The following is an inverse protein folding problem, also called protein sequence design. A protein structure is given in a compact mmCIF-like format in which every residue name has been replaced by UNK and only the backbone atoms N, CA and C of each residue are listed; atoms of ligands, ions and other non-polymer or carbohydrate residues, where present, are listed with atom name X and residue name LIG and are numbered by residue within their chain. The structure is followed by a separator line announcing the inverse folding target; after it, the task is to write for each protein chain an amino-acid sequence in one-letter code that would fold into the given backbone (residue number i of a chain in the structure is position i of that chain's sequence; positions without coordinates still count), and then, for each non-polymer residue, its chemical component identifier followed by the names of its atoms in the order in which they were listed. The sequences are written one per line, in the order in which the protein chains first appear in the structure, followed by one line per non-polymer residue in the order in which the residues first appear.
data_IF_350958273031
#
_entry.id   IF_350958273031
#
_cell.length_a   1.000
_cell.length_b   1.000
_cell.length_c   1.000
_cell.angle_alpha   90.00
_cell.angle_beta   90.00
_cell.angle_gamma   90.00
#
_symmetry.space_group_name_H-M   'P 1'
#
loop_
_entity.id
_entity.type
_entity.pdbx_description
1 polymer ?
#
# COMPACT_ATOMS: atom_id res chain seq x y z
N UNK A 1 1.64 -14.95 -31.80
CA UNK A 1 1.64 -15.51 -30.32
C UNK A 1 -0.13 -15.86 -29.74
N UNK A 2 -0.58 -16.78 -29.35
CA UNK A 2 -1.54 -16.79 -28.38
C UNK A 2 -1.02 -16.05 -27.48
N UNK A 3 -1.48 -15.22 -26.53
CA UNK A 3 -1.62 -15.05 -25.15
C UNK A 3 -2.08 -15.20 -24.04
N UNK A 4 -1.46 -15.90 -23.40
CA UNK A 4 -2.65 -16.45 -22.13
C UNK A 4 -3.26 -14.74 -21.39
N UNK A 5 -4.17 -14.16 -21.26
CA UNK A 5 -3.75 -13.01 -20.50
C UNK A 5 -4.82 -13.62 -19.23
N UNK A 6 -3.95 -14.13 -18.40
CA UNK A 6 -4.41 -14.26 -16.59
C UNK A 6 -5.19 -13.65 -16.09
N UNK A 7 -5.25 -11.65 -16.56
CA UNK A 7 -5.73 -11.08 -15.98
C UNK A 7 -6.03 -9.87 -17.08
N UNK A 8 -6.99 -9.38 -17.20
CA UNK A 8 -7.47 -8.36 -18.01
C UNK A 8 -8.54 -7.33 -17.47
N UNK A 9 -8.03 -6.31 -17.68
CA UNK A 9 -8.72 -5.49 -17.09
C UNK A 9 -8.87 -4.41 -17.99
N UNK A 10 -10.18 -3.38 -18.24
CA UNK A 10 -10.53 -2.83 -19.60
C UNK A 10 -10.42 -0.88 -19.00
N UNK A 11 -9.19 -0.97 -18.01
CA UNK A 11 -9.03 0.42 -17.56
C UNK A 11 -7.82 0.69 -17.01
N UNK A 12 -7.02 1.27 -16.71
CA UNK A 12 -5.67 1.62 -16.06
C UNK A 12 -6.56 1.94 -14.47
N UNK A 13 -5.91 1.48 -13.68
CA UNK A 13 -5.82 1.41 -12.77
C UNK A 13 -7.11 0.72 -12.12
N UNK A 14 -7.18 -0.31 -12.95
CA UNK A 14 -9.14 -0.94 -13.01
C UNK A 14 -9.74 -0.99 -11.70
N UNK A 15 -8.62 -2.09 -10.79
CA UNK A 15 -8.81 -1.94 -8.78
C UNK A 15 -9.27 -0.70 -8.76
N UNK A 16 -8.99 0.62 -8.57
CA UNK A 16 -9.02 1.57 -8.59
C UNK A 16 -9.97 2.19 -9.13
N UNK A 17 -10.59 2.15 -10.33
CA UNK A 17 -11.65 2.93 -11.35
C UNK A 17 -12.84 2.00 -11.29
N UNK A 18 -12.71 0.67 -11.36
CA UNK A 18 -13.76 -0.27 -11.44
C UNK A 18 -14.19 -0.83 -10.08
N UNK A 19 -13.44 -1.14 -9.45
CA UNK A 19 -13.81 -2.42 -8.35
C UNK A 19 -13.21 -1.42 -6.98
N UNK A 20 -13.57 -0.29 -7.14
CA UNK A 20 -13.22 0.83 -5.76
C UNK A 20 -14.00 1.81 -6.00
N UNK A 21 -13.03 2.81 -6.78
CA UNK A 21 -13.75 4.73 -6.17
C UNK A 21 -14.25 5.18 -7.87
N UNK A 22 -15.71 6.01 -7.71
CA UNK A 22 -15.68 7.67 -8.46
C UNK A 22 -15.07 8.70 -8.05
N UNK A 23 -15.12 8.79 -6.54
CA UNK A 23 -14.17 9.40 -6.06
C UNK A 23 -13.22 8.43 -4.66
N UNK A 24 -12.04 9.52 -4.80
CA UNK A 24 -11.01 8.36 -3.87
C UNK A 24 -11.96 7.93 -2.56
N UNK A 25 -11.01 6.31 -2.31
CA UNK A 25 -11.60 5.77 -0.81
C UNK A 25 -10.52 4.87 -0.71
N UNK A 26 -10.24 4.02 0.55
CA UNK A 26 -9.33 3.18 0.46
C UNK A 26 -9.87 1.91 0.92
N UNK A 27 -9.78 0.60 0.71
CA UNK A 27 -9.16 -0.21 -0.17
C UNK A 27 -10.12 -1.97 -0.40
N UNK A 28 -9.37 -2.78 -0.79
CA UNK A 28 -9.53 -4.35 -0.91
C UNK A 28 -10.34 -5.09 0.31
N UNK A 29 -11.45 -5.93 0.01
CA UNK A 29 -12.36 -6.23 1.13
C UNK A 29 -11.55 -7.31 2.16
N UNK A 30 -12.49 -6.87 3.45
CA UNK A 30 -11.08 -6.92 4.59
C UNK A 30 -11.48 -8.36 4.88
N UNK A 31 -12.42 -9.16 4.41
CA UNK A 31 -11.36 -10.73 5.01
C UNK A 31 -10.47 -11.20 4.65
N UNK A 32 -9.53 -10.27 3.72
CA UNK A 32 -8.03 -10.80 3.49
C UNK A 32 -7.09 -10.03 4.86
N UNK A 33 -7.62 -9.24 5.46
CA UNK A 33 -7.33 -8.16 6.68
C UNK A 33 -7.41 -8.84 7.86
N UNK A 34 -8.26 -10.48 8.40
CA UNK A 34 -8.18 -10.57 9.15
C UNK A 34 -7.15 -10.88 10.67
N UNK A 35 -7.63 -10.86 11.42
CA UNK A 35 -6.38 -11.75 12.57
C UNK A 35 -6.67 -12.77 12.52
N UNK A 36 -5.64 -13.15 12.79
CA UNK A 36 -5.44 -14.88 13.09
C UNK A 36 -6.40 -15.44 14.14
N UNK A 37 -7.16 -16.19 13.72
CA UNK A 37 -8.18 -16.98 14.24
C UNK A 37 -9.05 -15.98 15.34
N UNK A 38 -9.29 -14.45 14.58
CA UNK A 38 -10.39 -13.77 14.71
C UNK A 38 -10.80 -13.66 13.96
N UNK A 39 -11.78 -14.13 12.76
CA UNK A 39 -12.46 -13.67 11.70
C UNK A 39 -13.91 -12.42 12.04
N UNK A 40 -14.25 -11.56 11.14
CA UNK A 40 -15.13 -10.66 11.06
C UNK A 40 -16.55 -11.40 11.44
N UNK A 41 -17.47 -10.88 11.86
CA UNK A 41 -18.67 -11.24 11.69
C UNK A 41 -19.53 -10.76 10.69
N UNK A 42 -20.54 -12.11 10.31
CA UNK A 42 -21.34 -12.10 8.41
C UNK A 42 -21.88 -10.61 8.47
N UNK A 43 -22.14 -10.34 9.64
CA UNK A 43 -22.79 -8.76 9.43
C UNK A 43 -21.73 -7.68 9.12
N UNK A 44 -20.47 -7.66 9.65
CA UNK A 44 -19.92 -6.37 9.19
C UNK A 44 -19.46 -6.24 8.19
N UNK A 45 -19.39 -4.75 7.88
CA UNK A 45 -19.10 -4.31 6.92
C UNK A 45 -18.01 -4.52 5.98
N UNK A 46 -17.86 -5.25 4.70
CA UNK A 46 -16.64 -5.59 3.85
C UNK A 46 -16.13 -4.52 3.36
N UNK A 47 -16.19 -3.19 3.71
CA UNK A 47 -15.54 -1.61 3.62
C UNK A 47 -15.62 -0.89 4.81
N UNK A 48 -14.83 0.02 5.35
CA UNK A 48 -15.49 1.04 5.66
C UNK A 48 -15.95 2.50 4.69
N UNK A 49 -16.98 2.86 5.10
CA UNK A 49 -17.87 3.66 4.50
C UNK A 49 -17.86 5.33 4.74
N UNK A 50 -18.16 5.42 5.88
CA UNK A 50 -17.98 7.06 6.69
C UNK A 50 -17.88 6.71 7.98
N UNK A 51 -17.78 7.69 8.87
CA UNK A 51 -17.84 7.55 10.14
C UNK A 51 -19.08 8.21 10.99
N UNK A 52 -19.89 8.53 10.08
CA UNK A 52 -21.24 8.77 10.66
C UNK A 52 -21.89 7.38 11.38
N UNK A 53 -21.66 6.33 11.38
CA UNK A 53 -22.49 5.10 11.69
C UNK A 53 -21.40 5.13 13.58
N UNK A 54 -20.75 5.60 13.96
CA UNK A 54 -20.23 6.03 14.76
C UNK A 54 -19.84 7.51 15.66
N UNK A 55 -20.74 8.11 15.50
CA UNK A 55 -20.85 9.24 15.96
C UNK A 55 -21.30 8.59 17.48
N UNK A 56 -20.27 9.55 18.27
CA UNK A 56 -20.34 9.26 19.91
C UNK A 56 -19.72 8.38 20.05
N UNK A 57 -19.17 7.26 19.42
CA UNK A 57 -18.71 5.99 20.22
C UNK A 57 -17.19 6.24 19.90
N UNK A 58 -16.29 5.24 20.65
CA UNK A 58 -15.22 5.47 20.89
C UNK A 58 -14.77 4.20 20.08
N UNK A 59 -13.63 4.56 18.97
CA UNK A 59 -13.49 3.68 17.78
C UNK A 59 -11.79 3.54 17.72
N UNK A 60 -11.51 2.41 17.85
CA UNK A 60 -9.86 1.55 18.08
C UNK A 60 -9.53 1.93 16.58
N UNK A 61 -8.96 2.47 15.87
CA UNK A 61 -8.22 2.39 14.51
C UNK A 61 -6.89 1.81 14.81
N UNK A 62 -6.60 0.65 14.20
CA UNK A 62 -5.73 -0.26 14.06
C UNK A 62 -4.89 0.02 12.93
N UNK A 63 -3.60 0.65 13.43
CA UNK A 63 -2.72 1.33 12.42
C UNK A 63 -2.87 2.55 11.76
N UNK A 64 -1.57 3.59 11.70
CA UNK A 64 -1.37 4.66 11.16
C UNK A 64 -0.97 5.02 9.80
N UNK A 65 -0.63 3.78 8.66
CA UNK A 65 -0.50 4.85 7.28
C UNK A 65 -1.91 5.69 7.15
N UNK A 66 -1.45 5.89 5.72
CA UNK A 66 -2.41 6.79 5.24
C UNK A 66 -4.33 6.40 5.42
N UNK A 67 -4.39 5.39 5.07
CA UNK A 67 -6.18 4.72 5.58
C UNK A 67 -5.98 4.87 7.19
N UNK A 68 -5.56 5.13 7.81
CA UNK A 68 -5.66 4.94 8.98
C UNK A 68 -5.68 6.23 9.63
N UNK A 69 -4.82 7.38 9.39
CA UNK A 69 -5.30 8.35 9.58
C UNK A 69 -6.45 9.28 8.72
N UNK A 70 -7.08 8.99 7.57
CA UNK A 70 -7.61 9.57 7.03
C UNK A 70 -9.13 9.31 7.49
N UNK A 71 -9.14 7.40 7.96
CA UNK A 71 -10.41 7.12 9.00
C UNK A 71 -10.16 8.00 10.05
N UNK A 72 -9.05 8.36 10.67
CA UNK A 72 -9.23 8.86 11.95
C UNK A 72 -9.60 9.84 11.76
N UNK A 73 -9.47 10.86 10.83
CA UNK A 73 -9.97 12.16 11.10
C UNK A 73 -11.68 12.22 10.56
N UNK A 74 -12.06 11.61 9.69
CA UNK A 74 -13.32 11.15 9.55
C UNK A 74 -14.28 10.71 9.99
N UNK A 75 -13.75 9.75 11.40
CA UNK A 75 -14.24 9.10 12.20
C UNK A 75 -14.38 10.68 13.50
N UNK A 76 -13.25 11.48 13.88
CA UNK A 76 -14.00 12.68 14.44
C UNK A 76 -14.37 13.68 13.60
N UNK A 77 -14.69 13.90 12.44
CA UNK A 77 -15.09 14.83 11.78
C UNK A 77 -17.14 14.62 12.29
N UNK A 78 -17.05 12.89 12.15
CA UNK A 78 -18.44 12.32 12.14
C UNK A 78 -18.51 12.62 13.33
N UNK A 79 -17.82 12.94 14.98
CA UNK A 79 -18.30 12.99 15.82
C UNK A 79 -17.94 11.89 16.84
N UNK A 80 -17.25 10.73 16.49
CA UNK A 80 -16.87 10.18 16.75
C UNK A 80 -15.30 10.12 18.23
N UNK A 81 -14.96 9.38 18.95
CA UNK A 81 -13.85 9.18 19.48
C UNK A 81 -12.86 8.98 19.16
N UNK A 82 -11.81 8.10 18.23
CA UNK A 82 -10.87 7.56 17.90
C UNK A 82 -9.68 7.72 18.52
N UNK A 83 -9.45 6.35 18.80
CA UNK A 83 -8.09 5.52 19.48
C UNK A 83 -7.47 5.23 18.08
N UNK A 84 -6.11 5.92 17.58
CA UNK A 84 -5.27 5.75 16.81
C UNK A 84 -4.05 5.07 17.21
N UNK A 85 -4.60 3.36 16.80
CA UNK A 85 -2.83 2.65 17.14
C UNK A 85 -2.00 3.02 16.40
N UNK A 86 -0.56 3.38 17.18
CA UNK A 86 0.70 3.48 16.81
C UNK A 86 1.67 2.23 17.34
N UNK A 87 2.17 1.69 16.77
CA UNK A 87 3.30 0.38 16.97
C UNK A 87 4.59 0.60 16.31
N UNK A 88 4.51 0.97 15.08
CA UNK A 88 5.72 1.17 14.56
C UNK A 88 6.16 1.92 14.08
N UNK A 89 7.42 3.10 14.17
CA UNK A 89 8.03 4.11 13.37
C UNK A 89 7.02 4.13 12.01
N UNK A 90 6.44 5.66 11.96
CA UNK A 90 6.14 6.27 10.40
C UNK A 90 6.83 7.85 10.23
N UNK A 91 6.80 7.79 8.83
CA UNK A 91 6.96 9.47 8.37
C UNK A 91 5.86 9.46 8.19
N UNK A 92 5.18 10.74 8.66
CA UNK A 92 4.17 11.59 8.36
C UNK A 92 4.83 13.00 7.80
N UNK A 93 4.93 13.75 6.47
CA UNK A 93 5.29 14.58 5.36
C UNK A 93 3.68 15.32 5.73
N UNK A 94 3.98 16.52 5.90
CA UNK A 94 2.73 17.39 5.01
C UNK A 94 2.38 17.31 3.46
N UNK A 95 1.54 17.64 3.39
CA UNK A 95 0.62 17.43 1.66
C UNK A 95 1.51 18.37 0.89
N UNK A 96 1.51 19.30 1.43
CA UNK A 96 2.24 20.76 0.31
C UNK A 96 3.10 21.75 2.02
N UNK A 97 3.96 22.03 1.23
CA UNK A 97 5.21 22.98 1.74
C UNK A 97 5.27 24.29 1.02
N UNK A 98 5.29 25.27 1.54
CA UNK A 98 5.17 26.92 0.61
C UNK A 98 4.24 26.69 -0.30
N UNK A 99 3.34 26.19 -0.38
CA UNK A 99 1.86 25.82 -1.44
C UNK A 99 2.37 24.97 -2.65
N UNK A 100 3.16 24.56 -2.20
CA UNK A 100 4.14 23.02 -3.47
C UNK A 100 3.55 22.12 -2.95
N UNK A 101 3.34 20.86 -3.73
CA UNK A 101 3.20 19.39 -3.38
C UNK A 101 4.68 19.50 -2.65
N UNK A 102 4.68 18.28 -1.87
CA UNK A 102 5.75 18.27 -1.04
C UNK A 102 6.45 16.69 -1.73
N UNK A 103 5.98 15.88 -2.21
CA UNK A 103 6.30 14.87 -3.75
C UNK A 103 6.36 15.26 -4.73
N UNK A 104 6.07 16.47 -5.37
CA UNK A 104 6.79 17.08 -6.35
C UNK A 104 7.92 17.61 -6.40
N UNK A 105 8.27 18.59 -4.99
CA UNK A 105 9.63 18.89 -4.65
C UNK A 105 10.50 17.56 -4.22
N UNK A 106 9.88 16.44 -3.37
CA UNK A 106 11.10 15.50 -3.27
C UNK A 106 11.33 15.03 -4.70
N UNK A 107 10.65 15.03 -5.87
CA UNK A 107 10.69 14.60 -7.10
C UNK A 107 11.79 15.43 -8.16
N UNK A 108 11.44 16.41 -7.73
CA UNK A 108 12.43 17.38 -8.33
C UNK A 108 13.78 17.70 -7.78
N UNK A 109 13.88 17.79 -6.39
CA UNK A 109 15.09 17.43 -5.27
C UNK A 109 15.87 15.84 -5.84
N UNK A 110 15.24 15.04 -6.11
CA UNK A 110 15.81 13.89 -6.84
C UNK A 110 16.57 13.87 -7.86
N UNK A 111 16.14 15.13 -8.57
CA UNK A 111 16.68 14.65 -9.66
C UNK A 111 18.26 15.96 -9.90
N UNK A 112 18.63 16.54 -8.86
CA UNK A 112 19.89 16.94 -8.69
C UNK A 112 20.44 16.68 -7.46
N UNK A 113 20.03 15.81 -6.42
CA UNK A 113 21.07 15.71 -5.32
C UNK A 113 20.69 14.27 -4.66
N UNK A 114 21.82 13.43 -3.80
CA UNK A 114 21.92 11.90 -3.20
C UNK A 114 20.58 11.44 -2.63
N UNK A 115 20.18 10.94 -2.56
CA UNK A 115 18.96 10.26 -2.10
C UNK A 115 18.74 11.02 -0.48
N UNK A 116 19.90 10.64 0.34
CA UNK A 116 20.31 10.83 1.60
C UNK A 116 20.20 11.98 2.18
N UNK A 117 20.38 13.00 1.04
CA UNK A 117 20.44 14.65 1.47
C UNK A 117 19.08 14.89 1.00
N UNK A 118 18.21 14.66 -0.15
CA UNK A 118 16.65 14.70 -0.39
C UNK A 118 15.93 14.23 1.02
N UNK A 119 16.62 12.81 1.53
CA UNK A 119 15.34 12.68 3.08
C UNK A 119 15.50 13.45 4.60
N UNK A 120 16.79 13.80 4.65
CA UNK A 120 17.01 14.64 5.42
C UNK A 120 16.24 16.14 4.87
N UNK A 121 16.45 16.63 3.39
CA UNK A 121 15.84 18.07 3.36
C UNK A 121 14.32 17.66 4.02
N UNK A 122 13.84 16.60 3.54
CA UNK A 122 12.32 16.49 3.34
C UNK A 122 12.07 16.31 5.01
N UNK A 123 13.01 15.54 5.76
CA UNK A 123 12.62 15.43 7.38
C UNK A 123 12.78 16.62 7.95
N UNK A 124 13.54 17.68 7.89
CA UNK A 124 13.91 19.11 7.92
C UNK A 124 12.47 19.80 7.61
N UNK A 125 11.84 20.36 6.64
CA UNK A 125 10.63 20.67 5.94
C UNK A 125 9.51 19.95 6.52
N UNK A 126 9.53 19.17 6.70
CA UNK A 126 8.63 18.41 7.44
C UNK A 126 8.53 18.45 8.81
N UNK A 127 9.47 18.82 9.36
CA UNK A 127 9.93 19.19 11.36
C UNK A 127 9.14 20.76 11.07
N UNK A 128 10.08 21.56 9.94
CA UNK A 128 9.68 22.82 9.83
C UNK A 128 7.54 23.33 10.33
N UNK A 129 6.96 22.64 9.46
CA UNK A 129 5.73 22.66 9.07
C UNK A 129 4.90 21.76 9.91
N UNK A 130 5.27 20.78 10.31
CA UNK A 130 4.66 19.67 11.30
C UNK A 130 5.42 19.85 13.02
N UNK A 131 6.17 20.51 12.95
CA UNK A 131 6.88 20.61 14.48
C UNK A 131 7.40 19.05 14.45
N UNK A 132 7.44 19.04 15.90
CA UNK A 132 8.09 17.70 16.73
C UNK A 132 7.23 16.93 17.10
N UNK A 133 6.77 15.30 16.70
CA UNK A 133 5.88 14.18 16.44
C UNK A 133 5.80 13.25 17.39
N UNK A 134 7.31 13.45 18.00
CA UNK A 134 7.34 12.44 19.23
C UNK A 134 6.66 12.46 20.34
N UNK A 135 6.54 13.96 20.42
CA UNK A 135 5.14 14.43 21.22
C UNK A 135 4.45 14.11 21.19
N UNK A 136 3.46 13.46 20.27
CA UNK A 136 2.62 13.04 19.97
C UNK A 136 2.26 12.19 19.76
N UNK A 137 3.44 10.90 19.89
CA UNK A 137 3.53 9.17 20.31
C UNK A 137 3.78 8.88 18.53
N UNK A 138 4.03 9.58 17.57
CA UNK A 138 4.31 9.28 16.50
C UNK A 138 5.50 9.18 15.92
N UNK A 139 6.68 8.43 16.22
CA UNK A 139 7.70 8.11 15.98
C UNK A 139 8.38 8.30 14.43
N UNK A 140 9.32 9.02 14.08
CA UNK A 140 10.02 8.74 12.96
C UNK A 140 10.77 7.54 12.82
N UNK A 141 10.68 6.97 11.73
CA UNK A 141 11.97 6.06 11.18
C UNK A 141 13.82 6.87 11.08
N UNK A 142 14.41 5.79 11.73
CA UNK A 142 16.06 6.63 11.56
C UNK A 142 16.24 6.22 9.54
N UNK A 143 15.82 5.46 8.74
CA UNK A 143 15.45 5.22 7.66
C UNK A 143 14.84 6.40 6.86
N UNK A 144 14.86 7.76 5.97
CA UNK A 144 14.43 8.33 5.72
C UNK A 144 13.24 8.31 4.55
N UNK A 145 12.22 8.81 4.20
CA UNK A 145 11.09 8.40 3.64
C UNK A 145 11.06 8.01 2.35
N UNK A 146 11.65 8.69 1.56
CA UNK A 146 11.98 8.43 0.00
C UNK A 146 13.16 7.25 -0.42
N UNK A 147 14.13 6.89 1.05
CA UNK A 147 14.72 5.92 1.48
C UNK A 147 13.90 4.69 1.64
N UNK A 148 12.55 4.58 2.44
CA UNK A 148 12.29 3.95 3.07
C UNK A 148 11.07 3.52 1.70
N UNK A 149 10.52 4.35 1.06
CA UNK A 149 9.56 4.18 -0.10
C UNK A 149 10.44 3.34 -0.70
N UNK A 150 11.44 3.27 -1.44
CA UNK A 150 12.28 2.68 -2.67
C UNK A 150 12.81 1.50 -2.32
N UNK A 151 13.34 1.19 -0.78
CA UNK A 151 13.58 -0.73 -0.44
C UNK A 151 12.63 -1.52 0.26
N UNK A 152 11.28 -0.38 0.96
CA UNK A 152 10.82 -1.49 1.57
C UNK A 152 9.26 -1.33 0.90
N UNK A 153 9.02 -0.83 -0.03
CA UNK A 153 7.37 -0.17 -0.56
C UNK A 153 6.45 0.87 0.80
N UNK A 154 7.70 1.37 1.57
CA UNK A 154 6.31 1.63 2.69
C UNK A 154 6.65 3.26 2.30
N UNK A 155 5.80 3.93 1.95
CA UNK A 155 5.34 5.49 1.54
C UNK A 155 5.65 6.19 2.95
N UNK A 156 5.42 6.86 2.95
CA UNK A 156 5.12 8.45 4.20
C UNK A 156 3.84 8.53 3.96
N UNK A 157 3.24 8.84 5.15
CA UNK A 157 2.20 9.47 5.66
C UNK A 157 1.88 10.77 5.37
N UNK A 158 0.96 11.47 4.35
CA UNK A 158 0.34 12.68 3.81
C UNK A 158 -0.86 13.13 4.63
N UNK A 159 -0.07 14.22 5.44
CA UNK A 159 -1.06 14.91 6.83
C UNK A 159 -2.01 15.30 5.96
N UNK A 160 -3.20 15.21 6.13
CA UNK A 160 -4.62 15.86 5.71
C UNK A 160 -5.53 16.68 6.65
N UNK A 161 -5.33 16.84 8.05
CA UNK A 161 -5.46 17.37 9.20
C UNK A 161 -5.79 16.43 10.13
N UNK A 162 -5.59 15.52 10.32
CA UNK A 162 -5.80 14.28 10.83
C UNK A 162 -4.91 14.54 12.12
N UNK A 163 -3.53 15.22 11.76
CA UNK A 163 -2.32 15.80 12.93
C UNK A 163 -3.18 16.92 13.81
N UNK A 164 -3.72 17.60 13.20
CA UNK A 164 -4.21 19.05 13.85
C UNK A 164 -5.57 18.66 14.78
N UNK A 165 -6.27 17.23 15.11
CA UNK A 165 -7.20 16.70 15.12
C UNK A 165 -6.53 15.76 16.20
N UNK A 166 -4.88 15.10 16.17
CA UNK A 166 -4.25 14.65 17.13
C UNK A 166 -4.09 15.80 18.30
N UNK A 167 -3.34 17.00 18.09
CA UNK A 167 -2.94 18.24 18.56
C UNK A 167 -3.94 18.87 19.89
N UNK A 168 -5.09 18.24 19.25
CA UNK A 168 -6.27 19.05 20.03
C UNK A 168 -6.62 17.83 21.07
N UNK A 169 -6.61 16.75 20.72
CA UNK A 169 -6.81 15.96 21.44
C UNK A 169 -7.62 15.37 21.28
N UNK A 170 -8.39 15.58 20.28
CA UNK A 170 -9.56 14.61 19.50
C UNK A 170 -9.54 13.51 19.05
N UNK A 171 -8.23 13.10 18.39
CA UNK A 171 -8.12 11.86 17.88
C UNK A 171 -6.82 11.49 19.14
N UNK A 172 -7.14 10.34 20.05
CA UNK A 172 -5.76 10.12 21.03
C UNK A 172 -4.53 9.14 20.07
N UNK A 173 -3.67 9.42 20.22
CA UNK A 173 -2.68 8.54 20.33
C UNK A 173 -2.42 7.37 20.75
N UNK A 174 -2.72 6.21 21.00
CA UNK A 174 -2.11 4.88 21.95
C UNK A 174 -1.09 4.05 21.19
N UNK A 175 -0.35 3.24 22.23
CA UNK A 175 0.56 2.31 21.59
C UNK A 175 -0.19 0.89 21.67
N UNK A 176 1.10 -0.32 20.94
CA UNK A 176 0.33 -1.09 20.42
C UNK A 176 -0.61 -2.23 21.49
N UNK A 177 -1.83 -3.03 20.67
CA UNK A 177 -2.53 -3.68 21.68
C UNK A 177 -2.39 -5.08 21.70
N UNK A 178 -1.93 -5.56 22.73
CA UNK A 178 -1.65 -6.82 23.40
C UNK A 178 -2.57 -8.05 23.43
N UNK A 179 -4.11 -7.44 23.97
CA UNK A 179 -5.09 -8.29 23.76
C UNK A 179 -6.55 -7.55 23.52
N UNK A 180 -7.48 -8.00 23.35
CA UNK A 180 -9.09 -8.28 23.13
C UNK A 180 -9.94 -8.38 24.46
N UNK A 181 -10.67 -7.77 25.64
CA UNK A 181 -11.02 -8.37 26.11
C UNK A 181 -13.09 -8.03 25.79
N UNK A 182 -13.99 -8.36 26.11
CA UNK A 182 -15.23 -8.25 25.44
C UNK A 182 -15.54 -6.98 25.45
N UNK A 183 -15.14 -5.91 26.01
CA UNK A 183 -15.51 -4.33 25.87
C UNK A 183 -13.93 -3.41 25.32
N UNK A 184 -12.70 -4.30 25.56
CA UNK A 184 -11.75 -3.21 25.80
C UNK A 184 -10.47 -3.81 25.14
N UNK A 185 -9.59 -2.64 25.01
CA UNK A 185 -8.22 -3.35 24.01
C UNK A 185 -7.50 -3.10 25.67
N UNK A 186 -6.61 -3.65 25.88
CA UNK A 186 -5.34 -4.24 26.82
C UNK A 186 -4.18 -3.54 25.59
N UNK A 187 -3.32 -2.62 26.45
CA UNK A 187 -2.57 -1.81 25.57
C UNK A 187 -1.30 -2.32 25.73
N UNK A 188 -0.05 -1.94 25.29
CA UNK A 188 1.60 -2.73 25.53
C UNK A 188 2.15 -1.79 26.70
N UNK A 189 1.63 -0.61 27.43
CA UNK A 189 2.08 -0.55 28.35
C UNK A 189 1.38 -0.31 29.58
N UNK A 190 0.27 -1.38 29.29
CA UNK A 190 -0.71 -2.06 30.40
C UNK A 190 -1.73 -0.92 30.35
N UNK A 191 -2.40 -0.44 29.40
CA UNK A 191 -3.01 0.84 29.59
C UNK A 191 -4.54 -0.15 29.02
N UNK A 192 -5.61 0.60 29.99
CA UNK A 192 -6.91 -0.51 29.41
C UNK A 192 -8.20 0.68 28.64
N UNK A 193 -8.28 0.65 27.04
CA UNK A 193 -9.39 1.49 26.68
C UNK A 193 -10.40 1.09 26.17
N UNK A 194 -11.73 1.66 26.65
CA UNK A 194 -12.98 0.52 26.59
C UNK A 194 -13.40 1.14 25.35
N UNK A 195 -13.57 0.23 24.30
CA UNK A 195 -14.11 0.59 22.81
C UNK A 195 -15.34 0.02 22.60
N UNK A 196 -16.01 1.05 21.79
CA UNK A 196 -17.50 0.32 21.15
C UNK A 196 -17.07 -0.22 19.72
N UNK A 197 -16.06 0.03 19.26
CA UNK A 197 -15.65 -0.37 17.80
C UNK A 197 -14.31 -0.06 17.17
N UNK A 198 -14.27 -1.72 16.65
CA UNK A 198 -12.85 -1.58 16.08
C UNK A 198 -12.74 -1.72 14.36
N UNK A 199 -11.41 -0.64 13.97
CA UNK A 199 -11.40 -0.91 12.39
C UNK A 199 -10.09 -1.06 12.68
N UNK A 200 -9.75 -2.17 11.25
CA UNK A 200 -8.27 -2.75 11.10
C UNK A 200 -7.91 -1.81 9.66
N UNK A 201 -6.79 -0.89 10.11
CA UNK A 201 -6.01 -0.31 9.02
C UNK A 201 -4.99 -0.44 8.79
N UNK A 202 -4.54 -2.20 8.60
CA UNK A 202 -3.05 -2.29 8.76
C UNK A 202 -2.15 -2.76 7.32
N UNK A 203 -2.86 -1.88 6.43
CA UNK A 203 -2.48 -2.14 5.19
C UNK A 203 -3.42 -3.72 4.28
N UNK A 204 -2.37 -3.93 3.14
CA UNK A 204 -2.21 -5.24 2.41
C UNK A 204 -1.56 -6.36 2.38
N UNK A 205 -1.56 -7.36 1.97
CA UNK A 205 -0.84 -8.19 1.29
C UNK A 205 -1.47 -8.89 -0.33
N UNK A 206 -0.17 -8.82 -0.67
CA UNK A 206 -0.10 -9.52 -2.42
C UNK A 206 -0.87 -10.86 -2.03
N UNK A 207 -1.93 -11.76 -2.73
CA UNK A 207 -2.18 -12.83 -2.60
C UNK A 207 -1.54 -14.00 -4.03
N UNK A 208 -1.05 -13.10 -4.92
CA UNK A 208 -0.32 -13.76 -5.55
C UNK A 208 0.38 -14.88 -5.80
N UNK A 209 0.92 -15.37 -4.40
CA UNK A 209 1.24 -16.97 -4.20
C UNK A 209 0.41 -17.68 -4.27
N UNK A 210 -0.81 -17.89 -3.45
CA UNK A 210 -2.13 -18.46 -3.71
C UNK A 210 -2.40 -19.04 -4.96
N UNK A 211 -2.90 -18.17 -6.50
CA UNK A 211 -2.79 -18.60 -7.33
C UNK A 211 -1.70 -18.71 -8.29
N UNK A 212 -0.82 -17.98 -8.66
CA UNK A 212 0.47 -18.25 -9.37
C UNK A 212 1.32 -19.20 -8.62
N UNK A 213 0.73 -20.77 -8.88
CA UNK A 213 1.91 -21.79 -8.19
C UNK A 213 3.31 -22.38 -8.90
N UNK A 214 2.80 -21.86 -10.14
CA UNK A 214 3.56 -22.96 -10.87
C UNK A 214 5.15 -22.50 -11.34
N UNK A 215 5.50 -21.06 -10.81
CA UNK A 215 6.57 -20.23 -11.05
C UNK A 215 7.53 -20.32 -10.06
N UNK A 216 8.91 -19.95 -10.08
CA UNK A 216 9.66 -19.48 -9.01
C UNK A 216 9.76 -17.85 -9.22
N UNK A 217 8.81 -17.25 -9.98
CA UNK A 217 9.31 -15.51 -10.26
C UNK A 217 8.52 -14.81 -9.14
N UNK A 218 7.46 -15.14 -8.46
CA UNK A 218 6.98 -14.36 -6.91
C UNK A 218 7.76 -15.08 -6.12
N UNK A 219 8.23 -14.27 -4.57
CA UNK A 219 8.50 -14.39 -3.35
C UNK A 219 7.58 -14.47 -2.45
N UNK A 220 7.23 -15.46 -1.76
CA UNK A 220 6.40 -15.59 -0.54
C UNK A 220 5.40 -14.28 0.12
N UNK A 221 6.08 -13.34 -0.31
CA UNK A 221 5.65 -11.90 0.33
C UNK A 221 4.63 -11.63 -1.41
N UNK A 222 4.71 -12.04 -2.52
CA UNK A 222 3.85 -11.86 -3.42
C UNK A 222 4.29 -10.90 -4.30
N UNK A 223 5.74 -10.73 -4.04
CA UNK A 223 6.28 -9.97 -4.71
C UNK A 223 7.46 -10.26 -5.65
N UNK A 224 7.96 -9.97 -7.18
CA UNK A 224 8.93 -10.52 -7.72
C UNK A 224 10.14 -10.80 -7.31
N UNK A 225 10.88 -12.40 -7.11
CA UNK A 225 12.19 -12.16 -6.37
C UNK A 225 13.42 -11.59 -7.10
N UNK A 226 13.08 -10.86 -8.09
CA UNK A 226 14.57 -9.88 -8.63
C UNK A 226 13.84 -8.18 -8.20
N UNK A 227 14.86 -7.33 -8.09
CA UNK A 227 14.22 -6.26 -7.72
C UNK A 227 14.05 -5.61 -8.83
N UNK A 228 13.57 -4.13 -8.92
CA UNK A 228 13.67 -3.11 -9.80
C UNK A 228 15.23 -2.36 -10.63
N UNK A 229 15.37 -2.40 -11.03
CA UNK A 229 14.30 -2.25 -12.66
C UNK A 229 14.17 -3.77 -13.62
N UNK A 230 14.79 -4.99 -13.01
CA UNK A 230 14.84 -6.01 -13.72
C UNK A 230 13.58 -7.14 -13.21
N UNK A 231 13.00 -7.30 -12.00
CA UNK A 231 11.79 -7.60 -11.90
C UNK A 231 10.51 -8.01 -12.32
N UNK A 232 10.40 -7.22 -13.91
CA UNK A 232 9.22 -7.16 -14.84
C UNK A 232 9.37 -8.57 -15.38
N UNK A 233 10.31 -9.37 -15.83
CA UNK A 233 9.96 -10.43 -16.46
C UNK A 233 10.39 -11.62 -15.96
N UNK A 234 9.44 -12.88 -15.92
CA UNK A 234 9.75 -14.02 -15.79
C UNK A 234 9.57 -15.01 -16.76
N UNK A 235 9.79 -16.41 -16.23
CA UNK A 235 9.84 -17.62 -17.12
C UNK A 235 8.33 -17.41 -18.33
N UNK A 236 8.82 -18.26 -19.06
CA UNK A 236 7.55 -18.87 -19.82
C UNK A 236 6.59 -17.91 -21.06
N UNK A 237 7.25 -16.61 -20.74
CA UNK A 237 6.33 -15.13 -21.30
C UNK A 237 5.11 -14.58 -20.50
N UNK A 238 5.54 -15.02 -18.74
CA UNK A 238 5.40 -14.76 -17.82
C UNK A 238 5.95 -13.07 -17.66
N UNK A 239 5.25 -11.96 -17.58
CA UNK A 239 5.67 -10.41 -17.11
C UNK A 239 4.99 -10.20 -15.44
N UNK A 240 5.46 -8.78 -15.22
CA UNK A 240 4.83 -8.59 -13.95
C UNK A 240 4.66 -6.84 -13.95
N UNK A 241 3.91 -6.08 -13.59
CA UNK A 241 3.79 -4.67 -13.87
C UNK A 241 2.95 -3.92 -12.66
N UNK A 242 3.95 -3.05 -12.35
CA UNK A 242 3.80 -1.93 -10.58
C UNK A 242 4.81 -2.80 -9.63
N UNK A 243 4.87 -4.19 -9.27
CA UNK A 243 4.71 -4.49 -8.45
C UNK A 243 6.47 -4.12 -7.94
N UNK A 244 7.23 -3.42 -8.76
CA UNK A 244 8.40 -2.49 -8.95
C UNK A 244 8.21 -1.22 -7.03
N UNK A 245 7.29 -1.35 -6.48
CA UNK A 245 6.80 -0.69 -5.14
C UNK A 245 7.79 0.83 -5.31
N UNK A 246 7.36 0.90 -6.80
CA UNK A 246 7.72 2.61 -6.93
C UNK A 246 6.67 3.71 -7.77
N UNK A 247 5.43 2.35 -7.43
CA UNK A 247 4.17 3.33 -7.45
C UNK A 247 3.97 3.74 -9.39
N UNK A 248 3.43 4.49 -10.19
CA UNK A 248 3.28 4.84 -11.05
C UNK A 248 4.40 4.72 -12.13
N UNK A 249 5.52 5.42 -11.79
CA UNK A 249 6.55 5.97 -12.69
C UNK A 249 7.33 4.47 -12.39
N UNK A 250 7.17 3.30 -11.28
CA UNK A 250 7.51 2.10 -12.03
C UNK A 250 6.73 0.89 -12.54
N UNK A 251 5.56 0.94 -12.53
CA UNK A 251 4.30 0.43 -13.06
C UNK A 251 4.70 0.97 -14.97
N UNK A 252 4.74 2.08 -15.09
CA UNK A 252 5.20 3.00 -16.18
C UNK A 252 6.27 2.23 -16.86
N UNK A 253 7.33 2.14 -16.05
CA UNK A 253 8.93 1.65 -16.56
C UNK A 253 8.88 0.04 -16.87
N UNK A 254 7.86 -0.29 -16.21
CA UNK A 254 7.48 -2.13 -16.02
C UNK A 254 7.14 -2.35 -17.46
N UNK A 255 6.58 -1.51 -17.80
CA UNK A 255 5.26 -1.84 -18.94
C UNK A 255 5.82 -0.95 -19.99
N UNK A 256 7.15 -0.44 -20.14
CA UNK A 256 7.75 0.44 -21.31
C UNK A 256 8.91 -1.13 -21.55
N UNK A 257 9.03 -1.51 -20.77
CA UNK A 257 10.09 -2.17 -20.84
C UNK A 257 9.70 -4.18 -21.51
N UNK A 258 8.12 -4.25 -20.89
CA UNK A 258 7.23 -5.55 -21.68
C UNK A 258 7.00 -5.44 -23.10
N UNK A 259 7.04 -4.27 -23.24
CA UNK A 259 6.15 -3.85 -24.70
C UNK A 259 7.34 -3.63 -25.71
N UNK A 260 8.65 -3.57 -25.07
CA UNK A 260 9.97 -3.45 -26.23
C UNK A 260 10.38 -4.89 -26.20
N UNK A 261 10.21 -6.08 -25.15
CA UNK A 261 10.63 -7.16 -25.24
C UNK A 261 9.26 -8.22 -25.92
N UNK A 262 8.06 -7.58 -25.90
CA UNK A 262 6.72 -8.52 -27.15
C UNK A 262 7.38 -8.21 -28.39
N UNK A 263 7.79 -6.50 -28.71
CA UNK A 263 7.84 -6.50 -29.64
C UNK A 263 9.15 -6.59 -30.54
N UNK A 264 10.07 -7.36 -29.72
CA UNK A 264 11.46 -8.27 -30.05
C UNK A 264 10.68 -9.62 -30.58
N UNK A 265 10.38 -10.74 -29.35
CA UNK A 265 9.71 -11.58 -29.20
C UNK A 265 8.66 -12.12 -31.03
N UNK A 266 7.80 -10.67 -31.57
CA UNK A 266 7.30 -10.60 -32.61
C UNK A 266 8.11 -10.84 -33.11
N UNK A 267 9.06 -10.03 -33.84
CA UNK A 267 9.87 -9.79 -34.97
C UNK A 267 10.72 -10.74 -35.18
N UNK A 268 11.51 -11.53 -34.10
CA UNK A 268 11.98 -12.83 -33.85
C UNK A 268 10.82 -13.72 -34.47
N UNK A 269 9.40 -13.79 -34.18
CA UNK A 269 8.61 -14.72 -34.48
C UNK A 269 8.41 -14.69 -36.42
N UNK A 270 8.14 -13.47 -36.39
CA UNK A 270 7.97 -13.12 -37.91
C UNK A 270 9.00 -13.03 -38.74
N UNK A 271 10.20 -13.37 -38.48
CA UNK A 271 11.13 -13.52 -39.70
C UNK A 271 10.90 -14.92 -40.48
N UNK A 272 10.72 -14.63 -41.68
CA UNK A 272 10.46 -16.19 -42.32
C UNK A 272 11.53 -16.97 -42.51
N UNK A 273 11.10 -18.24 -41.74
CA UNK A 273 11.25 -19.54 -41.21
C UNK A 273 12.61 -20.10 -42.68
N UNK A 274 13.83 -19.99 -42.47
CA UNK A 274 14.85 -20.46 -43.09
C UNK A 274 14.34 -22.30 -43.19
N UNK A 275 13.87 -22.87 -43.93
CA UNK A 275 13.59 -24.00 -44.02
C UNK A 275 14.45 -24.86 -42.99
N UNK A 276 13.67 -25.31 -41.85
CA UNK A 276 14.52 -26.54 -41.52
C UNK A 276 12.98 -27.29 -40.60
N UNK A 277 13.17 -28.86 -40.45
CA UNK A 277 11.96 -29.73 -40.61
C UNK A 277 11.44 -29.72 -39.10
N UNK A 278 10.15 -30.03 -39.41
CA UNK A 278 9.23 -31.03 -38.53
C UNK A 278 8.40 -29.79 -37.47
N UNK A 279 6.99 -30.13 -37.79
CA UNK A 279 5.96 -29.15 -36.27
C UNK A 279 6.34 -29.86 -34.96
N UNK A 280 6.71 -29.28 -34.32
CA UNK A 280 6.69 -29.57 -32.56
C UNK A 280 5.51 -29.41 -31.77
N UNK A 281 4.34 -29.88 -31.80
CA UNK A 281 3.35 -29.42 -31.16
C UNK A 281 3.12 -29.82 -29.55
N UNK A 282 4.07 -28.16 -29.09
CA UNK A 282 4.07 -28.05 -27.35
C UNK A 282 2.36 -28.53 -26.89
N UNK A 283 2.05 -29.92 -26.20
CA UNK A 283 0.95 -30.10 -25.65
C UNK A 283 0.61 -29.10 -24.51
N UNK A 284 0.03 -28.41 -24.35
CA UNK A 284 -0.36 -27.55 -22.80
C UNK A 284 -1.55 -29.07 -22.02
N UNK A 285 -0.86 -29.12 -20.74
CA UNK A 285 -1.74 -30.03 -20.39
C UNK A 285 -2.52 -28.87 -19.22
N UNK A 286 -3.93 -29.16 -19.16
CA UNK A 286 -4.50 -28.43 -18.37
C UNK A 286 -5.01 -28.80 -17.30
N UNK A 287 -4.77 -28.75 -16.16
CA UNK A 287 -4.87 -29.75 -14.58
C UNK A 287 -5.89 -28.40 -13.62
N UNK A 288 -7.24 -28.83 -14.14
CA UNK A 288 -8.31 -28.29 -13.48
C UNK A 288 -8.63 -28.96 -11.77
N UNK A 289 -8.02 -28.41 -11.10
CA UNK A 289 -8.48 -28.46 -9.28
C UNK A 289 -8.84 -27.22 -8.84
#
# INVERSE_FOLDING_TARGET
MPFLMLEREDCIASLWQKRTYDRVKLHIPKHFCELPRMPFPESYPDHYKSGEPYNGKRVLVVGCGNSGMEVSLDLCDHGAHPFMVVRDAMHVIPREVLGKSTFELAMLLVAWLPLWLVDKIMIFLAWLVLGDLDKLGIHRPAVGPLTLKHTQGRAPVLDTGALARIRSGQITVVPGITRFTNSDAVLSDGTIVHVDAVILATGYRSNVPQWLRATDFFGKDGYPKTEFPNGWKGQFGLYSVGFARRGLSGASADAVRISKDLCQLWKEESRPAKKAGRPCYRRSISVVL
#
